data_IF_307741396516
#
_entry.id   IF_307741396516
#
_cell.length_a   1.000
_cell.length_b   1.000
_cell.length_c   1.000
_cell.angle_alpha   90.00
_cell.angle_beta   90.00
_cell.angle_gamma   90.00
#
_symmetry.space_group_name_H-M   'P 1'
#
loop_
_entity.id
_entity.type
_entity.pdbx_description
1 polymer ?
#
# COMPACT_ATOMS: atom_id res chain seq x y z
N UNK A 1 0.11 15.70 -9.52
CA UNK A 1 -0.90 17.03 -8.94
C UNK A 1 -0.85 17.78 -9.32
N UNK A 2 -2.17 18.97 -9.24
CA UNK A 2 -2.86 19.85 -9.96
C UNK A 2 -1.70 20.58 -10.25
N UNK A 3 -0.87 20.98 -10.29
CA UNK A 3 0.26 21.62 -10.00
C UNK A 3 1.66 21.09 -10.73
N UNK A 4 1.58 19.63 -11.31
CA UNK A 4 2.32 19.45 -11.91
C UNK A 4 3.19 18.36 -11.05
N UNK A 5 3.53 18.42 -9.70
CA UNK A 5 4.63 17.78 -8.77
C UNK A 5 3.75 16.54 -8.92
N UNK A 6 5.07 15.04 -8.85
CA UNK A 6 4.88 14.04 -8.89
C UNK A 6 5.00 13.63 -7.49
N UNK A 7 3.95 12.25 -7.39
CA UNK A 7 4.41 11.93 -6.08
C UNK A 7 4.44 10.14 -6.37
N UNK A 8 5.38 9.60 -5.22
CA UNK A 8 6.02 8.06 -5.43
C UNK A 8 4.62 7.78 -4.43
N UNK A 9 4.53 6.69 -5.44
CA UNK A 9 3.49 5.75 -4.91
C UNK A 9 3.32 4.08 -5.20
N UNK A 10 3.70 3.41 -4.03
CA UNK A 10 3.47 2.10 -4.43
C UNK A 10 2.02 1.53 -4.52
N UNK A 11 1.84 0.58 -4.84
CA UNK A 11 0.78 -0.41 -5.42
C UNK A 11 1.09 -1.65 -4.84
N UNK A 12 0.41 -2.21 -3.62
CA UNK A 12 0.17 -3.90 -3.42
C UNK A 12 -1.12 -4.53 -4.02
N UNK A 13 -0.92 -5.29 -4.80
CA UNK A 13 -2.14 -6.13 -5.09
C UNK A 13 -2.44 -7.46 -4.72
N UNK A 14 -3.96 -7.90 -4.06
CA UNK A 14 -3.59 -9.31 -3.98
C UNK A 14 -3.13 -10.25 -5.32
N UNK A 15 -2.45 -11.40 -4.86
CA UNK A 15 -2.49 -12.25 -5.71
C UNK A 15 -3.55 -13.43 -6.03
N UNK A 16 -3.80 -13.34 -7.62
CA UNK A 16 -5.03 -14.29 -8.22
C UNK A 16 -6.39 -13.81 -7.69
N UNK A 17 -6.80 -12.25 -7.65
CA UNK A 17 -8.05 -11.66 -7.83
C UNK A 17 -7.70 -10.69 -8.97
N UNK A 18 -8.86 -11.16 -9.87
CA UNK A 18 -8.80 -9.99 -11.34
C UNK A 18 -9.90 -9.13 -11.45
N UNK A 19 -10.09 -7.93 -12.15
CA UNK A 19 -11.45 -7.67 -11.95
C UNK A 19 -10.33 -5.63 -10.99
N UNK A 20 -12.34 -5.29 -11.11
CA UNK A 20 -12.04 -4.09 -10.45
C UNK A 20 -12.20 -4.22 -8.96
N UNK A 21 -11.06 -3.66 -8.12
CA UNK A 21 -10.79 -3.85 -7.02
C UNK A 21 -10.78 -2.80 -6.35
N UNK A 22 -10.86 -3.21 -4.72
CA UNK A 22 -11.34 -1.58 -3.70
C UNK A 22 -9.72 -1.47 -3.24
N UNK A 23 -10.40 0.01 -3.73
CA UNK A 23 -8.27 0.39 -3.15
C UNK A 23 -8.67 1.36 -1.79
N UNK A 24 -7.28 1.08 -1.21
CA UNK A 24 -7.07 1.25 0.39
C UNK A 24 -6.01 2.66 0.27
N UNK A 25 -6.28 3.78 0.21
CA UNK A 25 -5.30 4.56 0.09
C UNK A 25 -4.66 5.25 1.53
N UNK A 26 -2.49 5.05 1.91
CA UNK A 26 -2.21 5.64 2.87
C UNK A 26 -2.01 7.30 1.59
N UNK A 27 -1.63 7.97 2.56
CA UNK A 27 -0.80 9.43 2.21
C UNK A 27 0.19 9.42 3.04
N UNK A 28 1.62 8.96 3.72
CA UNK A 28 2.11 9.13 4.38
C UNK A 28 3.25 10.90 4.82
N UNK A 29 3.63 11.41 5.49
CA UNK A 29 5.03 11.82 5.72
C UNK A 29 6.09 11.30 5.79
N UNK A 30 5.86 10.01 6.15
CA UNK A 30 6.93 9.31 6.78
C UNK A 30 7.48 8.02 5.65
N UNK A 31 8.26 7.82 4.89
CA UNK A 31 8.73 6.93 3.84
C UNK A 31 7.61 5.73 4.28
N UNK A 32 6.92 5.32 2.66
CA UNK A 32 6.46 4.05 2.13
C UNK A 32 7.44 2.99 2.22
N UNK A 33 8.90 3.33 1.87
CA UNK A 33 9.66 1.50 2.20
C UNK A 33 9.28 1.19 3.01
N UNK A 34 9.26 1.49 4.33
CA UNK A 34 8.49 0.48 5.56
C UNK A 34 7.67 -0.72 5.01
N UNK A 35 6.88 -0.58 4.05
CA UNK A 35 6.18 -1.15 3.70
C UNK A 35 6.94 -2.29 2.71
N UNK A 36 7.90 -1.84 2.57
CA UNK A 36 8.24 -3.10 1.35
C UNK A 36 8.94 -4.15 1.65
N UNK A 37 9.57 -3.89 3.18
CA UNK A 37 11.02 -5.11 3.74
C UNK A 37 9.64 -5.25 4.83
N UNK A 38 8.70 -5.35 4.95
CA UNK A 38 7.51 -5.84 6.69
C UNK A 38 7.78 -7.36 6.42
N UNK A 39 7.70 -8.05 7.20
CA UNK A 39 7.45 -9.44 7.78
C UNK A 39 5.98 -9.55 7.83
N UNK A 40 4.86 -10.55 6.47
CA UNK A 40 4.16 -10.81 6.72
C UNK A 40 3.70 -11.64 7.70
N UNK A 41 4.03 -12.50 8.58
CA UNK A 41 3.80 -13.24 9.63
C UNK A 41 4.02 -12.14 10.85
N UNK A 42 4.62 -11.41 10.99
CA UNK A 42 4.41 -10.50 12.04
C UNK A 42 3.10 -9.87 12.58
N UNK A 43 3.08 -9.60 13.89
CA UNK A 43 1.78 -9.01 14.01
C UNK A 43 1.53 -8.13 13.28
N UNK A 44 0.13 -7.24 13.33
CA UNK A 44 -0.47 -6.56 12.61
C UNK A 44 0.22 -4.98 13.01
N UNK A 45 0.64 -4.34 12.11
CA UNK A 45 1.42 -2.69 12.60
C UNK A 45 1.27 -2.25 11.11
N UNK A 46 1.51 -0.92 11.68
CA UNK A 46 1.78 0.16 10.82
C UNK A 46 3.08 -0.07 9.16
N UNK A 47 3.78 -0.96 9.52
CA UNK A 47 4.94 -1.78 8.62
C UNK A 47 4.14 -2.40 7.69
N UNK A 48 3.43 -3.57 8.44
CA UNK A 48 2.75 -4.94 7.43
C UNK A 48 1.12 -4.77 6.87
N UNK A 49 0.79 -3.05 6.85
CA UNK A 49 -0.24 -3.14 6.31
C UNK A 49 -0.66 -3.56 4.62
N UNK A 50 0.36 -3.44 3.92
CA UNK A 50 0.33 -3.65 2.48
C UNK A 50 0.17 -5.27 2.71
N UNK A 51 0.92 -6.21 3.33
CA UNK A 51 0.42 -7.54 3.29
C UNK A 51 -0.96 -8.10 3.97
N UNK A 52 -1.70 -7.25 4.93
CA UNK A 52 -2.95 -7.16 5.86
C UNK A 52 -3.84 -7.02 4.50
N UNK A 53 -3.76 -5.84 3.95
CA UNK A 53 -4.80 -5.23 3.17
C UNK A 53 -5.05 -6.31 1.82
N UNK A 54 -3.71 -6.32 0.89
CA UNK A 54 -3.56 -6.98 -0.14
C UNK A 54 -3.90 -8.78 -0.13
N UNK A 55 -3.95 -9.21 1.50
CA UNK A 55 -4.50 -10.56 1.56
C UNK A 55 -5.84 -10.86 1.49
N UNK A 56 -6.36 -9.38 1.90
CA UNK A 56 -7.73 -9.61 1.87
C UNK A 56 -8.54 -8.75 0.77
N UNK A 57 -7.93 -9.19 -0.08
CA UNK A 57 -8.31 -8.41 -1.79
C UNK A 57 -8.99 -7.08 -1.95
N UNK A 58 -7.77 -6.17 -1.36
CA UNK A 58 -7.69 -4.93 -1.43
C UNK A 58 -6.58 -4.64 -2.03
N UNK A 59 -6.73 -3.45 -3.15
CA UNK A 59 -5.14 -2.89 -3.46
C UNK A 59 -4.92 -1.92 -2.19
N UNK A 60 -3.26 -1.93 -2.26
CA UNK A 60 -3.35 -0.86 -1.01
C UNK A 60 -2.03 0.24 -1.89
N UNK A 61 -2.28 1.34 -1.72
CA UNK A 61 -1.62 1.79 -2.31
C UNK A 61 -1.28 3.42 -1.26
N UNK A 62 -0.31 2.98 -0.99
CA UNK A 62 0.78 3.94 -0.29
C UNK A 62 1.66 4.94 -1.26
N UNK A 63 1.64 6.48 -0.83
CA UNK A 63 2.40 7.13 -1.54
C UNK A 63 2.82 8.28 -0.09
N UNK A 64 4.03 8.36 -0.98
CA UNK A 64 4.81 9.53 -0.18
C UNK A 64 4.40 11.29 -0.62
N UNK A 65 4.23 11.69 0.24
CA UNK A 65 3.65 13.18 0.53
C UNK A 65 4.74 14.57 -0.39
#
# INVERSE_FOLDING_TARGET
MRDGVRLSTDLYFPVGVEGELPVILERTPYDKASKRNADPDAPISGANQAYYYASHGYVFAVQDR
#
